data_IF_205086138339
#
_entry.id   IF_205086138339
#
_cell.length_a   1.000
_cell.length_b   1.000
_cell.length_c   1.000
_cell.angle_alpha   90.00
_cell.angle_beta   90.00
_cell.angle_gamma   90.00
#
_symmetry.space_group_name_H-M   'P 1'
#
loop_
_entity.id
_entity.type
_entity.pdbx_description
1 polymer ?
#
# COMPACT_ATOMS: atom_id res chain seq x y z
N UNK A 1 -83.14 -46.17 26.18
CA UNK A 1 -83.15 -44.44 25.75
C UNK A 1 -82.21 -44.17 26.00
N UNK A 2 -81.18 -44.40 24.85
CA UNK A 2 -80.01 -43.27 25.20
C UNK A 2 -79.80 -42.16 23.92
N UNK A 3 -79.48 -40.75 24.22
CA UNK A 3 -79.73 -39.76 23.08
C UNK A 3 -78.63 -39.53 22.45
N UNK A 4 -78.52 -39.23 21.90
CA UNK A 4 -77.08 -38.70 20.68
C UNK A 4 -76.85 -37.16 21.75
N UNK A 5 -76.04 -36.93 21.43
CA UNK A 5 -75.39 -35.71 21.54
C UNK A 5 -74.30 -35.22 20.38
N UNK A 6 -74.76 -34.10 19.63
CA UNK A 6 -74.22 -33.81 18.20
C UNK A 6 -73.28 -32.81 19.07
N UNK A 7 -71.94 -32.69 18.44
CA UNK A 7 -70.67 -31.80 18.49
C UNK A 7 -70.97 -31.15 17.56
N UNK A 8 -70.33 -29.73 17.65
CA UNK A 8 -70.12 -28.74 16.90
C UNK A 8 -68.93 -28.59 16.79
N UNK A 9 -68.10 -28.40 15.49
CA UNK A 9 -66.51 -28.34 15.19
C UNK A 9 -66.47 -26.56 15.01
N UNK A 10 -66.43 -26.15 15.85
CA UNK A 10 -65.62 -24.58 15.50
C UNK A 10 -64.11 -24.29 14.90
N UNK A 11 -64.26 -24.35 13.41
CA UNK A 11 -62.86 -23.90 12.97
C UNK A 11 -62.60 -22.55 12.63
N UNK A 12 -61.11 -22.91 13.39
CA UNK A 12 -60.50 -21.55 13.60
C UNK A 12 -59.59 -21.17 12.14
N UNK A 13 -59.71 -20.05 11.53
CA UNK A 13 -58.53 -19.78 10.72
C UNK A 13 -57.98 -19.01 11.00
N UNK A 14 -56.34 -19.37 10.58
CA UNK A 14 -54.92 -18.92 11.46
C UNK A 14 -54.30 -18.13 10.19
N UNK A 15 -54.78 -16.87 9.98
CA UNK A 15 -53.70 -15.62 9.21
C UNK A 15 -52.33 -15.88 9.53
N UNK A 16 -51.53 -16.26 8.72
CA UNK A 16 -50.32 -16.25 8.55
C UNK A 16 -49.82 -14.95 7.80
N UNK A 17 -49.20 -14.10 8.67
CA UNK A 17 -48.65 -12.76 7.73
C UNK A 17 -47.20 -12.68 7.80
N UNK A 18 -46.60 -12.97 6.23
CA UNK A 18 -45.59 -12.90 5.65
C UNK A 18 -44.80 -11.94 5.92
N UNK A 19 -44.30 -11.73 6.40
CA UNK A 19 -42.73 -10.50 6.72
C UNK A 19 -41.82 -10.58 5.81
N UNK A 20 -41.82 -10.25 4.74
CA UNK A 20 -41.17 -9.86 3.56
C UNK A 20 -39.81 -8.83 4.03
N UNK A 21 -39.17 -9.62 4.30
CA UNK A 21 -37.64 -9.09 4.91
C UNK A 21 -37.11 -7.92 3.58
N UNK A 22 -37.64 -6.79 3.62
CA UNK A 22 -36.97 -5.57 2.72
C UNK A 22 -35.56 -5.38 3.20
N UNK A 23 -34.63 -5.92 2.00
CA UNK A 23 -33.10 -5.87 2.28
C UNK A 23 -33.13 -4.40 2.18
N UNK A 24 -32.86 -3.56 3.25
CA UNK A 24 -32.52 -2.24 3.42
C UNK A 24 -30.78 -2.00 2.91
N UNK A 25 -31.32 -1.40 1.82
CA UNK A 25 -29.75 -0.86 1.18
C UNK A 25 -29.07 -0.08 2.24
N UNK A 26 -27.91 -0.80 2.67
CA UNK A 26 -26.87 0.29 3.80
C UNK A 26 -26.39 1.07 2.80
N UNK A 27 -26.43 2.15 2.91
CA UNK A 27 -25.69 3.26 2.26
C UNK A 27 -24.61 2.91 3.00
N UNK A 28 -23.35 2.76 2.16
CA UNK A 28 -22.39 2.81 2.68
C UNK A 28 -21.50 3.57 3.68
N UNK A 29 -22.20 4.13 4.91
CA UNK A 29 -20.91 4.92 5.83
C UNK A 29 -19.61 4.74 5.38
N UNK A 30 -19.21 5.77 5.23
CA UNK A 30 -17.50 5.90 4.59
C UNK A 30 -16.71 4.93 5.72
N UNK A 31 -16.66 3.80 5.20
CA UNK A 31 -15.61 3.09 5.53
C UNK A 31 -14.95 2.88 5.96
N UNK A 32 -14.35 2.27 7.46
CA UNK A 32 -13.05 3.07 7.65
C UNK A 32 -12.30 2.15 7.21
N UNK A 33 -11.39 3.28 6.23
CA UNK A 33 -10.26 2.43 5.43
C UNK A 33 -9.46 1.23 5.84
N UNK A 34 -9.28 0.00 5.08
CA UNK A 34 -8.95 -1.21 5.85
C UNK A 34 -7.05 -0.82 5.16
N UNK A 35 -7.10 -0.18 4.11
CA UNK A 35 -5.43 0.58 3.95
C UNK A 35 -5.19 1.81 4.50
N UNK A 36 -4.09 1.12 5.27
CA UNK A 36 -3.39 2.13 6.08
C UNK A 36 -2.10 2.68 5.72
N UNK A 37 -1.21 2.10 4.73
CA UNK A 37 -0.25 2.27 3.86
C UNK A 37 -0.23 2.16 2.33
N UNK A 38 0.56 3.00 1.97
CA UNK A 38 0.94 3.20 0.62
C UNK A 38 -1.22 3.49 -0.30
N UNK A 39 -1.32 3.34 -1.84
CA UNK A 39 -0.39 2.66 -2.37
C UNK A 39 1.35 3.77 -2.58
N UNK A 40 2.68 2.22 -2.44
CA UNK A 40 3.78 3.29 -2.96
C UNK A 40 4.37 2.15 -4.36
N UNK A 41 4.60 2.69 -5.43
CA UNK A 41 5.42 2.37 -6.23
C UNK A 41 6.44 2.24 -6.53
N UNK A 42 7.09 0.94 -6.95
CA UNK A 42 8.48 1.47 -7.45
C UNK A 42 8.80 -0.11 -7.71
N UNK A 43 10.77 -0.59 -7.91
CA UNK A 43 10.91 -1.60 -8.61
C UNK A 43 10.37 -1.35 -10.24
N UNK A 44 10.34 0.22 -11.20
CA UNK A 44 9.76 0.33 -12.41
C UNK A 44 10.21 -0.11 -12.94
N UNK A 45 10.37 -0.72 -14.15
CA UNK A 45 10.95 -0.66 -15.23
C UNK A 45 10.00 -0.17 -16.56
N UNK A 46 10.66 -0.92 -17.79
CA UNK A 46 9.39 -0.80 -18.95
C UNK A 46 8.22 -1.32 -19.06
N UNK A 47 8.22 -2.73 -18.37
CA UNK A 47 7.20 -3.47 -18.73
C UNK A 47 6.83 -3.71 -16.96
N UNK A 48 6.89 -3.67 -16.12
CA UNK A 48 6.59 -4.03 -14.38
C UNK A 48 6.87 -2.83 -13.82
N UNK A 49 6.34 -2.85 -12.63
CA UNK A 49 6.16 -2.10 -11.81
C UNK A 49 5.87 -3.28 -10.26
N UNK A 50 5.80 -2.58 -9.25
CA UNK A 50 5.07 -3.17 -7.84
C UNK A 50 4.64 -2.07 -6.92
N UNK A 51 4.06 -2.63 -6.18
CA UNK A 51 2.68 -1.85 -5.90
C UNK A 51 2.58 -2.26 -3.94
N UNK A 52 2.91 -1.21 -2.82
CA UNK A 52 3.53 -1.83 -2.43
C UNK A 52 1.59 -1.09 -1.26
N UNK A 53 1.62 -2.11 -0.19
CA UNK A 53 -0.12 -1.82 0.40
C UNK A 53 0.60 -2.50 1.75
N UNK A 54 0.19 -1.78 2.81
CA UNK A 54 -0.31 -2.62 3.97
C UNK A 54 -1.86 -2.32 4.71
N UNK A 55 -2.34 -3.38 5.14
CA UNK A 55 -3.89 -3.23 5.71
C UNK A 55 -3.60 -3.21 7.11
N UNK A 56 -5.24 -2.65 8.00
CA UNK A 56 -5.11 -2.85 9.38
C UNK A 56 -4.60 -4.45 9.74
N UNK A 57 -5.83 -5.23 9.41
CA UNK A 57 -5.46 -6.76 9.53
C UNK A 57 -5.19 -7.48 8.66
N UNK A 58 -5.34 -8.60 8.97
CA UNK A 58 -5.19 -9.77 8.01
C UNK A 58 -6.72 -9.54 7.22
N UNK A 59 -5.95 -9.44 5.40
CA UNK A 59 -7.12 -9.41 4.59
C UNK A 59 -6.47 -9.62 3.41
N UNK A 60 -7.32 -9.95 2.35
CA UNK A 60 -6.90 -9.73 0.73
C UNK A 60 -7.11 -8.88 0.38
N UNK A 61 -6.17 -8.46 -0.82
CA UNK A 61 -5.29 -7.36 -1.55
C UNK A 61 -5.38 -8.00 -2.72
N UNK A 62 -5.88 -7.07 -3.95
CA UNK A 62 -5.45 -7.43 -4.97
C UNK A 62 -5.22 -5.20 -5.48
N UNK A 63 -4.79 -5.31 -6.91
CA UNK A 63 -4.01 -3.39 -7.53
C UNK A 63 -5.46 -3.81 -8.55
N UNK A 64 -6.27 -3.41 -8.53
CA UNK A 64 -7.20 -2.53 -9.71
C UNK A 64 -6.23 -0.87 -10.75
N UNK A 65 -5.95 -1.73 -11.52
CA UNK A 65 -5.06 -0.29 -12.31
C UNK A 65 -5.50 -0.49 -14.15
N UNK A 66 -5.21 0.74 -14.39
CA UNK A 66 -5.30 0.90 -16.29
C UNK A 66 -4.62 2.01 -16.79
N UNK A 67 -5.50 2.45 -17.60
CA UNK A 67 -4.47 3.81 -18.28
C UNK A 67 -5.66 4.69 -18.38
N UNK A 68 -6.80 4.48 -18.31
CA UNK A 68 -7.93 5.05 -17.77
C UNK A 68 -7.59 5.90 -16.52
N UNK A 69 -7.99 7.37 -17.06
CA UNK A 69 -7.53 8.06 -15.32
C UNK A 69 -8.91 8.14 -14.23
N UNK A 70 -10.13 7.37 -14.64
CA UNK A 70 -11.16 6.62 -14.10
C UNK A 70 -11.39 5.16 -13.61
N UNK A 71 -10.19 4.90 -14.10
CA UNK A 71 -10.67 3.21 -13.62
C UNK A 71 -11.44 2.48 -14.55
N UNK A 72 -11.99 2.88 -15.95
CA UNK A 72 -12.86 2.65 -16.92
C UNK A 72 -12.34 1.35 -17.68
N UNK A 73 -11.07 0.96 -18.09
CA UNK A 73 -10.02 -0.02 -18.32
C UNK A 73 -9.57 -0.54 -17.58
N UNK A 74 -9.55 -0.77 -16.18
CA UNK A 74 -8.99 -1.42 -15.50
C UNK A 74 -9.42 -2.72 -15.52
N UNK A 75 -7.82 -3.56 -15.07
CA UNK A 75 -7.76 -4.96 -14.53
C UNK A 75 -7.19 -5.35 -13.37
N UNK A 76 -7.63 -6.20 -12.64
CA UNK A 76 -7.11 -6.70 -11.51
C UNK A 76 -6.11 -7.60 -11.44
N UNK A 77 -5.07 -7.68 -10.70
CA UNK A 77 -4.22 -8.81 -10.21
C UNK A 77 -4.69 -10.00 -9.55
N UNK A 78 -4.31 -10.81 -9.36
CA UNK A 78 -4.38 -12.12 -8.37
C UNK A 78 -4.25 -11.30 -7.09
N UNK A 79 -4.96 -12.31 -6.00
CA UNK A 79 -5.21 -11.40 -4.87
C UNK A 79 -3.78 -12.21 -4.41
N UNK A 80 -3.41 -11.51 -3.26
CA UNK A 80 -2.54 -11.69 -2.18
C UNK A 80 -2.94 -11.45 -0.56
N UNK A 81 -2.58 -12.43 0.04
CA UNK A 81 -3.36 -12.21 1.89
C UNK A 81 -2.29 -11.32 2.33
N UNK A 82 -2.39 -10.46 3.04
CA UNK A 82 -1.75 -9.78 4.64
C UNK A 82 -1.91 -10.49 5.61
N UNK A 83 -0.74 -10.78 6.37
CA UNK A 83 -0.68 -11.02 7.80
C UNK A 83 0.00 -10.80 8.60
N UNK A 84 0.04 -11.08 9.97
CA UNK A 84 0.70 -10.62 11.29
C UNK A 84 2.08 -10.74 11.09
N UNK A 85 2.67 -12.02 10.01
CA UNK A 85 3.92 -12.60 10.05
C UNK A 85 4.74 -10.96 9.16
N UNK A 86 4.44 -10.62 8.10
CA UNK A 86 5.30 -9.33 7.56
C UNK A 86 4.23 -7.85 7.84
N UNK A 87 3.41 -8.25 9.29
CA UNK A 87 3.03 -6.63 9.56
C UNK A 87 2.13 -6.66 9.06
N UNK A 88 1.19 -7.09 8.13
CA UNK A 88 0.20 -6.95 6.96
C UNK A 88 0.53 -6.51 5.96
N UNK A 89 1.82 -6.26 5.50
CA UNK A 89 2.29 -5.65 4.41
C UNK A 89 2.20 -6.76 3.26
N UNK A 90 2.14 -5.92 2.10
CA UNK A 90 2.01 -7.23 0.68
C UNK A 90 2.43 -5.73 -0.60
N UNK A 91 3.00 -6.68 -1.19
CA UNK A 91 4.42 -6.23 -2.37
C UNK A 91 3.70 -6.99 -3.77
N UNK A 92 2.82 -6.45 -4.58
CA UNK A 92 1.94 -7.11 -5.39
C UNK A 92 3.00 -6.60 -6.90
N UNK A 93 3.16 -7.07 -7.71
CA UNK A 93 3.70 -7.16 -8.76
C UNK A 93 2.85 -7.02 -10.29
N UNK A 94 3.22 -5.91 -10.90
CA UNK A 94 1.85 -5.54 -12.28
C UNK A 94 3.39 -5.52 -13.82
N UNK A 95 3.28 -6.94 -14.57
CA UNK A 95 3.75 -7.36 -15.18
C UNK A 95 3.51 -7.11 -16.42
N UNK A 96 3.81 -7.13 -17.93
CA UNK A 96 3.45 -6.84 -18.66
C UNK A 96 3.15 -5.48 -19.14
N UNK A 97 3.06 -4.25 -18.94
CA UNK A 97 2.78 -3.16 -18.85
C UNK A 97 3.43 -2.68 -20.09
N UNK A 98 2.46 -1.58 -20.61
CA UNK A 98 3.06 -1.33 -21.96
C UNK A 98 4.47 0.39 -21.42
N UNK A 99 5.22 0.08 -21.97
CA UNK A 99 6.71 1.22 -22.03
C UNK A 99 6.11 3.05 -22.12
N UNK A 100 6.68 3.57 -21.08
CA UNK A 100 6.23 4.77 -21.29
C UNK A 100 4.90 5.42 -21.19
N UNK A 101 3.80 4.55 -20.24
CA UNK A 101 2.63 4.24 -20.50
C UNK A 101 2.41 4.91 -18.85
N UNK A 102 1.69 5.50 -18.74
CA UNK A 102 0.81 6.06 -17.29
C UNK A 102 -0.07 5.20 -16.82
N UNK A 103 -0.32 4.26 -15.94
CA UNK A 103 -1.18 3.45 -15.01
C UNK A 103 -1.61 4.05 -13.75
N UNK A 104 -2.73 4.47 -13.59
CA UNK A 104 -4.02 4.67 -12.55
C UNK A 104 -4.22 3.33 -11.72
N UNK A 105 -4.08 3.63 -10.27
CA UNK A 105 -3.89 3.19 -9.47
C UNK A 105 -5.08 2.41 -8.32
N UNK A 106 -5.78 1.58 -8.23
CA UNK A 106 -6.89 1.42 -6.78
C UNK A 106 -6.14 0.79 -5.91
N UNK A 107 -6.55 0.13 -4.68
CA UNK A 107 -6.24 -1.21 -4.22
C UNK A 107 -7.48 -1.60 -3.57
N UNK A 108 -7.71 -2.83 -3.53
CA UNK A 108 -9.20 -3.42 -2.91
C UNK A 108 -8.64 -4.60 -2.06
N UNK A 109 -9.52 -4.17 -1.07
CA UNK A 109 -9.27 -4.83 0.40
C UNK A 109 -10.46 -5.71 0.69
N UNK A 110 -10.22 -6.95 0.33
CA UNK A 110 -11.92 -7.41 0.74
C UNK A 110 -12.99 -7.50 -0.24
N UNK A 111 -12.49 -7.03 -1.89
CA UNK A 111 -13.10 -6.66 -2.87
C UNK A 111 -13.71 -5.07 -2.63
N UNK A 112 -13.27 -4.39 -1.99
CA UNK A 112 -13.72 -2.91 -1.28
C UNK A 112 -12.31 -1.89 -1.71
N UNK A 113 -12.69 -1.42 -2.95
CA UNK A 113 -12.37 -0.30 -2.98
C UNK A 113 -11.03 0.88 -1.93
N UNK A 114 -10.52 0.81 -1.99
CA UNK A 114 -9.90 1.43 -1.38
C UNK A 114 -9.55 3.28 -0.93
N UNK A 115 -9.23 3.81 -2.39
CA UNK A 115 -8.88 4.83 -3.12
C UNK A 115 -10.41 4.91 -3.77
N UNK A 116 -10.47 6.61 -3.91
CA UNK A 116 -10.98 7.66 -5.11
C UNK A 116 -10.53 8.45 -5.94
N UNK A 117 -11.06 9.09 -6.59
CA UNK A 117 -10.58 9.96 -7.81
C UNK A 117 -9.58 11.20 -7.46
N UNK A 118 -8.60 11.97 -7.60
CA UNK A 118 -7.92 11.02 -8.83
C UNK A 118 -6.84 10.37 -8.44
N UNK A 119 -7.06 9.21 -8.49
CA UNK A 119 -6.44 7.78 -8.96
C UNK A 119 -4.99 7.91 -8.03
N UNK A 120 -3.96 7.64 -7.29
CA UNK A 120 -2.67 7.38 -7.27
C UNK A 120 -2.10 6.80 -9.31
N UNK A 121 -0.96 7.31 -9.09
CA UNK A 121 -0.39 6.93 -10.66
C UNK A 121 1.02 6.54 -10.54
N UNK A 122 1.75 5.88 -11.63
CA UNK A 122 2.72 5.55 -11.49
C UNK A 122 3.33 5.59 -13.35
N UNK A 123 4.52 5.80 -13.95
CA UNK A 123 4.79 6.04 -15.47
C UNK A 123 5.29 4.71 -15.62
N UNK A 124 5.21 3.91 -16.84
CA UNK A 124 6.49 2.92 -16.67
C UNK A 124 7.74 3.65 -17.53
N UNK A 125 8.88 2.92 -17.37
CA UNK A 125 10.14 3.59 -17.86
C UNK A 125 9.91 3.39 -19.71
N UNK A 126 10.52 4.21 -20.56
CA UNK A 126 10.77 4.14 -22.26
C UNK A 126 11.66 2.59 -22.02
N UNK A 127 11.43 2.46 -23.38
CA UNK A 127 12.04 1.08 -24.05
C UNK A 127 12.93 1.17 -23.53
N UNK A 128 13.68 -0.08 -23.11
CA UNK A 128 15.40 0.15 -23.49
C UNK A 128 16.05 0.42 -25.14
N UNK A 129 17.02 0.85 -24.69
CA UNK A 129 17.68 1.27 -25.88
C UNK A 129 16.73 3.16 -26.07
N UNK A 130 15.94 3.52 -25.90
CA UNK A 130 15.03 4.34 -26.09
C UNK A 130 15.94 5.95 -25.44
N UNK A 131 16.30 6.95 -26.09
CA UNK A 131 16.77 8.40 -25.63
C UNK A 131 15.40 9.11 -25.44
N UNK A 132 15.65 9.51 -23.84
CA UNK A 132 14.43 9.85 -22.99
C UNK A 132 15.46 11.25 -22.42
N UNK A 133 14.72 12.04 -22.36
CA UNK A 133 15.23 13.12 -21.34
C UNK A 133 14.12 12.87 -19.76
N UNK A 134 14.89 13.05 -18.79
CA UNK A 134 14.37 12.71 -18.06
C UNK A 134 15.00 12.73 -16.21
N UNK A 135 14.36 13.59 -15.04
CA UNK A 135 14.70 14.26 -13.97
C UNK A 135 14.25 13.20 -13.16
N UNK A 136 15.47 12.53 -12.22
CA UNK A 136 15.27 11.66 -10.93
C UNK A 136 15.74 12.73 -9.90
N UNK A 137 15.24 12.24 -8.94
CA UNK A 137 15.88 13.14 -7.71
C UNK A 137 16.47 12.21 -6.52
N UNK A 138 17.26 12.35 -5.43
CA UNK A 138 18.14 11.57 -4.74
C UNK A 138 18.02 12.03 -3.24
N UNK A 139 17.49 11.20 -2.81
CA UNK A 139 17.55 11.66 -0.91
C UNK A 139 17.71 10.72 -0.15
N UNK A 140 18.56 11.33 0.75
CA UNK A 140 18.97 10.12 1.95
C UNK A 140 19.07 11.13 3.33
N UNK A 141 19.33 10.20 4.64
CA UNK A 141 19.39 10.72 5.94
C UNK A 141 18.40 11.62 6.53
N UNK A 142 17.06 11.52 6.11
CA UNK A 142 16.01 12.22 6.29
C UNK A 142 15.46 11.83 7.80
N UNK A 143 15.67 12.42 8.99
CA UNK A 143 15.17 12.20 10.05
C UNK A 143 13.72 13.08 10.15
N UNK A 144 12.45 12.09 11.24
CA UNK A 144 12.09 12.42 11.91
C UNK A 144 12.01 13.79 12.45
N UNK A 145 12.53 15.19 11.83
CA UNK A 145 12.41 15.89 13.24
C UNK A 145 11.32 16.62 13.51
N UNK A 146 10.93 16.57 14.74
CA UNK A 146 9.14 17.41 14.62
C UNK A 146 9.45 18.91 14.79
N UNK A 147 10.80 19.43 15.11
CA UNK A 147 10.81 20.50 14.94
C UNK A 147 11.50 21.47 14.18
N UNK A 148 11.32 21.00 12.84
CA UNK A 148 12.25 21.46 11.30
C UNK A 148 10.92 21.14 10.52
N UNK A 149 10.67 22.13 9.21
CA UNK A 149 10.49 21.90 8.34
C UNK A 149 11.50 21.33 7.13
N UNK A 150 11.33 20.36 6.68
CA UNK A 150 12.08 19.80 5.89
C UNK A 150 11.99 20.13 3.94
N UNK A 151 11.74 21.32 3.81
CA UNK A 151 11.84 22.17 3.12
C UNK A 151 12.05 21.19 1.45
N UNK A 152 13.35 20.65 1.71
CA UNK A 152 13.68 19.76 0.81
C UNK A 152 12.53 19.11 0.15
N UNK A 153 11.93 18.70 0.96
CA UNK A 153 10.76 17.48 0.03
C UNK A 153 9.66 18.30 -0.65
N UNK A 154 9.77 19.17 -0.62
CA UNK A 154 9.31 20.37 -1.51
C UNK A 154 9.75 21.31 -2.76
N UNK A 155 11.21 21.03 -2.29
CA UNK A 155 11.73 21.98 -4.08
C UNK A 155 11.96 20.13 -4.42
N UNK A 156 12.19 19.01 -4.21
CA UNK A 156 12.33 17.82 -4.83
C UNK A 156 10.66 17.49 -5.70
N UNK A 157 9.57 18.01 -4.67
CA UNK A 157 8.23 17.35 -5.57
C UNK A 157 8.27 18.86 -6.80
N UNK A 158 9.15 19.66 -6.93
CA UNK A 158 8.80 21.13 -7.58
C UNK A 158 9.47 20.41 -8.87
N UNK A 159 10.67 19.97 -8.31
CA UNK A 159 11.38 19.33 -9.66
C UNK A 159 10.88 18.07 -10.91
N UNK A 160 9.29 17.47 -10.53
CA UNK A 160 9.00 16.84 -11.29
C UNK A 160 9.36 15.43 -11.87
N UNK A 161 10.34 14.45 -10.67
CA UNK A 161 10.80 14.25 -11.54
C UNK A 161 10.49 12.63 -11.64
N UNK A 162 10.96 12.10 -12.97
CA UNK A 162 10.12 10.85 -13.13
C UNK A 162 10.45 9.47 -12.25
N UNK A 163 11.20 9.32 -11.12
CA UNK A 163 11.24 8.37 -10.14
C UNK A 163 12.31 9.45 -8.71
N UNK A 164 12.22 8.68 -7.38
CA UNK A 164 13.15 9.41 -6.47
C UNK A 164 13.40 8.41 -5.91
N UNK A 165 14.93 8.63 -5.70
CA UNK A 165 15.74 7.59 -5.09
C UNK A 165 16.47 7.45 -3.77
N UNK A 166 15.79 6.94 -3.13
CA UNK A 166 15.66 6.94 -1.33
C UNK A 166 17.70 5.91 -1.12
N UNK A 167 18.61 6.93 -0.79
CA UNK A 167 19.73 6.71 -0.25
C UNK A 167 20.15 5.59 1.00
N UNK A 168 18.88 6.02 1.48
CA UNK A 168 19.11 4.99 3.13
C UNK A 168 18.79 6.04 3.93
N UNK A 169 19.11 5.45 5.24
CA UNK A 169 18.62 6.56 6.51
C UNK A 169 17.65 7.39 6.55
N UNK A 170 16.24 6.75 6.67
CA UNK A 170 15.34 7.90 6.92
C UNK A 170 14.61 7.24 7.99
N UNK A 171 14.09 5.46 8.59
CA UNK A 171 13.29 5.24 9.78
C UNK A 171 14.39 6.02 11.22
N UNK A 172 15.55 6.11 10.85
CA UNK A 172 16.74 6.42 11.60
C UNK A 172 16.69 5.58 12.80
N UNK A 173 15.82 4.59 12.53
CA UNK A 173 15.07 3.87 13.88
C UNK A 173 16.42 2.80 14.74
N UNK A 174 16.98 3.29 16.19
CA UNK A 174 18.34 2.60 16.58
C UNK A 174 17.84 1.08 17.02
N UNK A 175 16.91 0.78 16.83
CA UNK A 175 16.50 -0.83 17.88
C UNK A 175 16.98 -1.85 16.83
N UNK A 176 17.33 -2.87 17.81
CA UNK A 176 17.59 -4.22 17.26
C UNK A 176 16.77 -4.97 17.07
N UNK A 177 15.35 -4.91 18.12
CA UNK A 177 14.23 -5.96 17.53
C UNK A 177 13.65 -5.75 16.87
N UNK A 178 12.95 -6.94 15.82
CA UNK A 178 12.38 -6.33 15.05
C UNK A 178 10.66 -5.81 14.77
N UNK A 179 9.88 -5.86 15.72
CA UNK A 179 8.62 -5.15 16.12
C UNK A 179 9.05 -4.12 16.18
N UNK A 180 10.32 -3.38 16.49
CA UNK A 180 11.03 -1.76 16.71
C UNK A 180 10.87 -1.06 15.78
N UNK A 181 11.74 -1.94 14.82
CA UNK A 181 12.00 -1.95 13.21
C UNK A 181 11.12 -1.40 12.23
N UNK A 182 10.01 -2.75 12.47
CA UNK A 182 8.61 -2.08 11.73
C UNK A 182 8.24 -0.82 11.96
N UNK A 183 7.95 -0.54 13.45
CA UNK A 183 7.60 0.15 14.29
C UNK A 183 8.10 1.65 13.89
N UNK A 184 9.28 1.62 13.48
CA UNK A 184 10.07 3.14 12.55
C UNK A 184 9.61 3.28 11.07
N UNK A 185 9.86 2.48 10.53
CA UNK A 185 9.07 2.35 9.35
C UNK A 185 7.82 2.46 8.83
N UNK A 186 7.01 1.89 10.16
CA UNK A 186 5.13 2.58 9.76
C UNK A 186 5.14 3.85 10.34
N UNK A 187 6.15 5.06 10.99
CA UNK A 187 6.34 5.81 11.41
C UNK A 187 6.59 7.10 9.91
N UNK A 188 7.45 6.58 9.37
CA UNK A 188 7.90 6.83 8.14
C UNK A 188 6.86 7.53 6.92
N UNK A 189 5.85 6.36 7.26
CA UNK A 189 4.56 6.57 6.27
C UNK A 189 3.37 7.26 6.90
N UNK A 190 3.00 7.97 8.16
CA UNK A 190 2.07 8.42 8.66
C UNK A 190 2.77 9.73 8.63
N UNK A 191 1.80 10.76 7.55
CA UNK A 191 1.99 11.82 7.90
C UNK A 191 1.66 13.04 8.98
N UNK A 192 1.07 12.24 10.12
CA UNK A 192 0.68 12.38 11.44
C UNK A 192 1.97 12.55 12.58
N UNK A 193 2.96 11.95 11.93
CA UNK A 193 4.30 12.26 12.92
C UNK A 193 5.21 13.05 12.92
N UNK A 194 4.97 13.75 11.53
CA UNK A 194 5.81 15.55 12.34
C UNK A 194 5.66 15.78 10.60
N UNK A 195 5.93 17.56 10.91
CA UNK A 195 5.91 18.26 9.08
C UNK A 195 6.96 17.96 8.38
N UNK A 196 7.85 17.19 8.85
CA UNK A 196 8.74 16.47 8.00
C UNK A 196 8.37 15.35 7.04
N UNK A 197 8.12 14.62 7.64
CA UNK A 197 7.42 13.19 7.49
C UNK A 197 6.39 13.25 6.46
N UNK A 198 5.16 14.66 6.88
CA UNK A 198 4.39 14.51 6.22
C UNK A 198 4.18 15.23 4.72
N UNK A 199 5.53 15.91 4.32
CA UNK A 199 5.61 16.45 3.32
C UNK A 199 6.42 14.94 2.04
N UNK A 200 6.95 14.72 3.03
CA UNK A 200 7.77 13.46 2.38
C UNK A 200 6.50 12.56 2.23
N UNK A 201 5.48 11.83 2.76
CA UNK A 201 4.65 11.00 2.39
C UNK A 201 3.77 12.05 0.99
N UNK A 202 3.03 12.85 1.30
CA UNK A 202 2.24 13.42 0.36
C UNK A 202 2.99 14.59 -0.74
N UNK A 203 4.46 14.76 -0.49
CA UNK A 203 4.94 15.28 -1.99
C UNK A 203 6.03 14.17 -2.57
N UNK A 204 6.29 13.23 -2.11
CA UNK A 204 7.37 12.37 -2.56
C UNK A 204 6.64 10.81 -2.34
N UNK A 205 6.58 10.03 -1.39
CA UNK A 205 5.43 8.60 -1.35
C UNK A 205 4.21 8.62 -2.45
N UNK A 206 3.33 9.29 -2.10
CA UNK A 206 2.37 9.48 -2.94
C UNK A 206 2.43 9.66 -4.24
N UNK A 207 3.64 10.63 -4.62
CA UNK A 207 3.58 11.20 -6.38
C UNK A 207 4.29 10.74 -7.38
N UNK A 208 5.95 9.99 -6.69
CA UNK A 208 6.44 9.43 -7.34
C UNK A 208 6.98 7.98 -6.96
N UNK A 209 7.12 7.30 -8.18
CA UNK A 209 8.15 6.21 -8.18
C UNK A 209 9.30 6.05 -7.11
N UNK A 210 9.60 5.19 -6.53
CA UNK A 210 10.71 5.07 -5.18
C UNK A 210 12.00 3.88 -5.75
N UNK A 211 12.77 4.53 -5.84
CA UNK A 211 13.51 3.15 -5.42
C UNK A 211 14.87 3.25 -4.38
N UNK A 212 14.19 2.54 -3.47
CA UNK A 212 15.13 2.43 -2.18
C UNK A 212 16.01 1.67 -1.88
N UNK A 213 17.48 1.69 -1.16
CA UNK A 213 18.32 0.83 -0.55
C UNK A 213 18.75 1.16 0.73
N UNK A 214 19.20 0.31 1.21
CA UNK A 214 19.89 0.87 2.93
C UNK A 214 21.08 1.50 3.00
N UNK A 215 21.07 2.29 4.18
CA UNK A 215 21.89 2.64 4.54
C UNK A 215 22.45 2.49 5.63
N UNK A 216 23.19 2.66 6.69
CA UNK A 216 24.22 2.13 7.79
C UNK A 216 23.14 2.61 9.22
N UNK A 217 22.33 3.43 9.41
CA UNK A 217 21.61 3.54 10.17
C UNK A 217 19.65 3.34 10.25
N UNK A 218 19.98 2.72 8.87
CA UNK A 218 18.85 1.43 8.76
C UNK A 218 18.54 0.13 9.06
N UNK A 219 20.08 0.42 9.83
CA UNK A 219 20.49 -1.00 10.44
C UNK A 219 20.06 -1.01 11.92
N UNK A 220 19.75 0.04 12.26
CA UNK A 220 19.72 0.38 13.79
C UNK A 220 20.97 1.69 14.19
N UNK A 221 21.84 0.87 14.71
CA UNK A 221 23.53 1.12 15.17
C UNK A 221 23.72 1.62 13.69
N UNK A 222 24.69 2.45 14.05
CA UNK A 222 25.83 3.32 12.93
C UNK A 222 26.48 1.90 12.51
N UNK A 223 26.28 1.27 11.13
CA UNK A 223 27.08 -0.40 11.33
C UNK A 223 27.61 -0.25 9.87
N UNK A 224 27.98 -1.36 9.36
CA UNK A 224 28.95 -1.54 8.13
C UNK A 224 28.13 -3.12 7.73
N UNK A 225 28.77 -3.85 6.42
CA UNK A 225 28.73 -4.80 5.85
C UNK A 225 27.96 -6.20 6.88
N UNK A 226 28.58 -6.03 7.68
CA UNK A 226 29.12 -7.00 8.79
C UNK A 226 28.37 -7.63 9.97
N UNK A 227 27.01 -6.53 9.54
CA UNK A 227 26.51 -5.95 10.59
C UNK A 227 25.54 -7.58 11.35
N UNK A 228 25.40 -8.03 12.69
CA UNK A 228 24.96 -9.14 12.62
C UNK A 228 22.96 -9.10 12.16
N UNK A 229 22.22 -7.85 12.16
CA UNK A 229 21.10 -7.73 12.08
C UNK A 229 20.91 -7.78 10.44
N UNK A 230 21.65 -8.13 9.58
CA UNK A 230 21.59 -7.42 8.24
C UNK A 230 20.57 -8.15 7.94
N UNK A 231 20.25 -9.00 7.84
CA UNK A 231 18.82 -10.28 7.27
C UNK A 231 17.86 -9.57 7.76
N UNK A 232 17.62 -9.75 8.91
CA UNK A 232 16.30 -8.57 9.86
C UNK A 232 16.12 -7.52 9.27
N UNK A 233 16.99 -6.70 8.75
CA UNK A 233 17.02 -5.22 7.89
C UNK A 233 16.62 -5.18 6.66
N UNK A 234 17.19 -6.16 5.89
CA UNK A 234 16.74 -6.33 4.90
C UNK A 234 15.34 -6.70 4.37
N UNK A 235 14.67 -7.74 5.07
CA UNK A 235 13.46 -7.91 5.63
C UNK A 235 12.55 -6.76 5.86
N UNK A 236 12.85 -6.03 6.69
CA UNK A 236 11.96 -5.12 7.16
C UNK A 236 12.01 -4.25 5.64
N UNK A 237 13.13 -3.50 5.09
CA UNK A 237 12.87 -2.98 3.92
C UNK A 237 12.08 -3.82 2.74
N UNK A 238 12.58 -4.62 2.70
CA UNK A 238 11.46 -5.67 1.65
C UNK A 238 10.60 -5.74 1.95
N UNK A 239 9.47 -5.43 3.64
CA UNK A 239 8.23 -5.43 3.54
C UNK A 239 7.80 -4.16 3.49
N UNK A 240 8.14 -3.27 3.74
CA UNK A 240 7.46 -1.64 3.44
C UNK A 240 8.09 -1.13 1.98
N UNK A 241 8.98 -1.64 1.68
CA UNK A 241 9.43 -0.71 0.45
C UNK A 241 9.13 -1.54 -1.13
N UNK A 242 8.54 -1.46 -2.38
CA UNK A 242 8.87 -2.32 -3.51
C UNK A 242 10.36 -1.76 -4.07
N UNK A 243 11.05 -3.00 -3.32
CA UNK A 243 12.61 -2.57 -4.22
C UNK A 243 12.88 -3.55 -5.00
N UNK A 244 13.66 -3.14 -5.72
CA UNK A 244 14.43 -3.75 -6.95
C UNK A 244 15.41 -4.68 -6.33
N UNK A 245 15.23 -5.85 -7.38
CA UNK A 245 15.73 -7.39 -6.87
C UNK A 245 17.12 -6.92 -7.11
N UNK A 246 18.32 -7.01 -5.58
CA UNK A 246 19.11 -7.04 -5.50
C UNK A 246 20.01 -7.99 -6.12
N UNK A 247 20.93 -7.43 -6.94
CA UNK A 247 22.05 -8.08 -7.92
C UNK A 247 22.67 -9.34 -6.29
N UNK A 248 22.03 -10.78 -6.90
CA UNK A 248 22.65 -11.63 -5.73
C UNK A 248 23.80 -11.44 -5.40
N UNK A 249 24.32 -10.49 -5.43
CA UNK A 249 26.05 -10.66 -4.76
C UNK A 249 25.83 -10.42 -2.70
N UNK A 250 24.52 -10.71 -2.44
CA UNK A 250 24.24 -10.95 -0.92
C UNK A 250 24.58 -12.53 -0.27
N UNK A 251 23.96 -13.33 -1.12
CA UNK A 251 24.19 -15.29 -0.68
C UNK A 251 26.06 -15.73 -1.04
N UNK A 252 27.16 -15.13 -0.47
CA UNK A 252 28.38 -15.03 -0.21
C UNK A 252 28.57 -14.86 1.14
#
# INVERSE_FOLDING_TARGET
>A
MSKQKTIYVILTVVLAVSFFSTSSWRHATAADTALTHGPVFGAVTATAARVFARTRDAAEVKVRYGQAADLSDAVETAAQQTGAEHDFTTIISLDHLNPNTTYYVDILVDAVPQLAAPYPHFKSFPAPGTETSFKFVYLTDSNADPFMDAKTFIYAGREKPAFVILGGDFPHGKSLNLERKRFYYKAIYDPATSPSIRDFVNLILRQYPVAHMWDNHDFGMPSNKNYPLRATNLQVLQEYFPTYPASGFFLA
#
